data_IF_986861003816
#
_entry.id   IF_986861003816
#
_cell.length_a   1.000
_cell.length_b   1.000
_cell.length_c   1.000
_cell.angle_alpha   90.00
_cell.angle_beta   90.00
_cell.angle_gamma   90.00
#
_symmetry.space_group_name_H-M   'P 1'
#
loop_
_entity.id
_entity.type
_entity.pdbx_description
1 polymer ?
#
# COMPACT_ATOMS: atom_id res chain seq x y z
N UNK A 1 -14.33 -19.69 8.01
CA UNK A 1 -13.06 -19.97 7.11
C UNK A 1 -12.23 -20.87 7.69
N UNK A 2 -11.57 -21.84 6.93
CA UNK A 2 -10.67 -22.89 7.19
C UNK A 2 -9.88 -22.46 7.91
N UNK A 3 -9.18 -21.34 8.21
CA UNK A 3 -7.85 -21.12 9.15
C UNK A 3 -8.78 -21.49 10.96
N UNK A 4 -9.66 -20.26 10.88
CA UNK A 4 -10.76 -19.96 11.92
C UNK A 4 -10.79 -21.35 12.83
N UNK A 5 -11.14 -22.20 11.86
CA UNK A 5 -11.82 -23.78 11.96
C UNK A 5 -10.95 -24.64 12.15
N UNK A 6 -9.87 -24.34 11.48
CA UNK A 6 -8.85 -25.59 12.21
C UNK A 6 -7.61 -25.41 12.75
N UNK A 7 -7.42 -25.73 13.97
CA UNK A 7 -6.33 -25.47 15.05
C UNK A 7 -5.10 -25.65 14.27
N UNK A 8 -3.64 -24.24 13.82
CA UNK A 8 -2.65 -25.03 13.17
C UNK A 8 -2.68 -24.84 11.95
N UNK A 9 -3.50 -24.08 11.29
CA UNK A 9 -3.52 -23.75 10.00
C UNK A 9 -3.07 -22.34 9.86
N UNK A 10 -2.53 -22.09 8.56
CA UNK A 10 -2.29 -20.50 8.38
C UNK A 10 -2.01 -20.25 7.18
N UNK A 11 -2.46 -18.98 6.50
CA UNK A 11 -2.85 -18.53 5.30
C UNK A 11 -2.10 -16.42 5.45
N UNK A 12 -3.03 -16.30 4.46
CA UNK A 12 -2.30 -14.75 4.24
C UNK A 12 -3.36 -14.40 3.33
N UNK A 13 -3.48 -13.33 3.58
CA UNK A 13 -5.20 -12.58 3.43
C UNK A 13 -4.96 -10.86 3.22
N UNK A 14 -5.22 -10.42 3.05
CA UNK A 14 -5.68 -8.70 2.98
C UNK A 14 -6.06 -8.64 4.65
N UNK A 15 -4.98 -7.23 5.57
CA UNK A 15 -5.19 -6.91 6.54
C UNK A 15 -6.89 -7.12 7.22
N UNK A 16 -7.64 -5.91 5.87
CA UNK A 16 -9.35 -6.09 6.15
C UNK A 16 -10.17 -6.94 6.29
N UNK A 17 -9.48 -8.29 6.12
CA UNK A 17 -10.33 -9.68 6.27
C UNK A 17 -10.06 -10.26 7.33
N UNK A 18 -8.99 -10.03 8.20
CA UNK A 18 -8.78 -10.63 9.76
C UNK A 18 -9.44 -10.11 10.99
N UNK A 19 -10.14 -8.48 10.73
CA UNK A 19 -11.15 -8.50 11.66
C UNK A 19 -12.29 -8.85 11.43
N UNK A 20 -12.81 -9.01 10.06
CA UNK A 20 -14.37 -9.15 9.67
C UNK A 20 -14.38 -11.18 9.73
N UNK A 21 -13.07 -11.85 9.91
CA UNK A 21 -13.33 -13.03 10.03
C UNK A 21 -12.86 -13.38 11.18
N UNK A 22 -12.61 -12.63 12.52
CA UNK A 22 -12.23 -13.25 13.52
C UNK A 22 -10.78 -14.11 13.28
N UNK A 23 -9.38 -13.64 12.73
CA UNK A 23 -8.99 -14.36 12.31
C UNK A 23 -7.80 -13.68 12.62
N UNK A 24 -6.51 -13.90 13.93
CA UNK A 24 -5.21 -13.43 14.40
C UNK A 24 -4.43 -13.14 13.07
N UNK A 25 -3.45 -12.10 12.93
CA UNK A 25 -2.68 -11.92 12.64
C UNK A 25 -1.04 -12.43 12.86
N UNK A 26 -0.11 -13.10 12.45
CA UNK A 26 1.24 -13.13 13.43
C UNK A 26 2.07 -12.12 13.18
N UNK A 27 2.84 -11.95 14.02
CA UNK A 27 3.87 -11.33 14.26
C UNK A 27 5.15 -11.78 13.16
N UNK A 28 5.74 -10.73 12.40
CA UNK A 28 6.48 -11.52 11.70
C UNK A 28 7.81 -11.01 11.52
N UNK A 29 8.80 -11.17 12.12
CA UNK A 29 10.26 -11.06 11.85
C UNK A 29 10.99 -9.89 10.88
N UNK A 30 10.93 -9.19 11.45
CA UNK A 30 11.83 -7.86 10.34
C UNK A 30 13.10 -8.37 10.28
N UNK A 31 13.74 -7.57 8.71
CA UNK A 31 15.70 -7.93 9.03
C UNK A 31 16.55 -6.93 10.35
N UNK A 32 15.74 -5.86 10.77
CA UNK A 32 16.10 -5.75 12.09
C UNK A 32 15.99 -6.28 13.24
N UNK A 33 15.25 -7.47 13.39
CA UNK A 33 15.39 -8.41 14.49
C UNK A 33 14.31 -8.63 15.44
N UNK A 34 13.24 -7.72 14.52
CA UNK A 34 11.99 -7.19 15.64
C UNK A 34 11.09 -7.90 15.37
N UNK A 35 9.88 -8.74 16.23
CA UNK A 35 8.73 -9.58 15.38
C UNK A 35 7.62 -7.91 15.87
N UNK A 36 6.76 -7.57 14.84
CA UNK A 36 6.01 -6.75 13.99
C UNK A 36 4.35 -7.23 13.31
N UNK A 37 3.51 -6.38 14.08
CA UNK A 37 2.12 -7.24 13.50
C UNK A 37 1.73 -6.02 12.23
N UNK A 38 1.14 -6.78 11.06
CA UNK A 38 0.70 -5.79 10.21
C UNK A 38 0.19 -4.66 11.01
N UNK A 39 -0.03 -3.48 10.52
CA UNK A 39 -0.72 -2.18 10.37
C UNK A 39 -0.66 -0.87 9.26
N UNK A 40 -1.50 -0.27 9.15
CA UNK A 40 -1.20 0.60 8.06
C UNK A 40 -0.03 1.47 8.97
N UNK A 41 0.16 1.70 10.09
CA UNK A 41 1.39 2.35 10.66
C UNK A 41 3.03 1.83 10.19
N UNK A 42 2.95 0.48 10.80
CA UNK A 42 4.31 -0.61 10.42
C UNK A 42 4.12 -0.80 8.47
N UNK A 43 2.84 -1.04 7.67
CA UNK A 43 3.23 -0.71 6.35
C UNK A 43 3.96 0.48 6.00
N UNK A 44 3.25 1.75 6.63
CA UNK A 44 3.99 3.18 6.72
C UNK A 44 5.43 2.99 6.28
N UNK A 45 6.03 2.37 7.49
CA UNK A 45 7.18 2.74 7.86
C UNK A 45 8.33 1.65 6.92
N UNK A 46 7.78 0.29 6.16
CA UNK A 46 8.26 -0.38 5.13
C UNK A 46 8.26 0.17 3.92
N UNK A 47 7.38 0.96 3.30
CA UNK A 47 6.88 2.09 2.44
C UNK A 47 8.00 3.36 2.61
N UNK A 48 8.38 3.83 3.46
CA UNK A 48 9.07 4.66 3.36
C UNK A 48 10.46 4.09 3.43
N UNK A 49 10.64 2.89 3.53
CA UNK A 49 12.25 2.16 3.35
C UNK A 49 12.61 1.84 1.88
N UNK A 50 11.21 1.99 1.00
CA UNK A 50 11.41 0.89 -0.57
C UNK A 50 11.51 2.34 -1.30
N UNK A 51 12.27 1.22 -2.30
CA UNK A 51 12.94 1.87 -3.52
C UNK A 51 11.04 2.32 -4.56
N UNK A 52 11.70 3.79 -4.80
CA UNK A 52 10.11 3.80 -6.09
C UNK A 52 11.00 4.59 -7.43
N UNK A 53 10.62 3.86 -8.41
CA UNK A 53 10.91 4.17 -9.38
C UNK A 53 11.00 5.10 -10.50
N UNK A 54 11.34 5.94 -11.62
CA UNK A 54 10.85 6.75 -12.19
C UNK A 54 9.28 6.39 -12.98
N UNK A 55 9.12 5.14 -13.18
CA UNK A 55 7.82 4.59 -13.79
C UNK A 55 6.79 4.60 -12.60
N UNK A 56 7.40 4.61 -11.50
CA UNK A 56 6.01 4.89 -10.31
C UNK A 56 6.09 3.12 -9.72
N UNK A 57 7.15 2.26 -10.19
CA UNK A 57 7.17 0.36 -9.85
C UNK A 57 7.56 1.24 -8.02
N UNK A 58 7.19 -0.14 -7.31
CA UNK A 58 8.10 -0.19 -5.91
C UNK A 58 8.40 -1.11 -6.07
N UNK A 59 9.95 -0.81 -5.69
CA UNK A 59 10.53 -2.21 -5.48
C UNK A 59 11.25 -2.43 -3.95
N UNK A 60 10.71 -3.70 -3.35
CA UNK A 60 10.83 -3.84 -2.19
C UNK A 60 12.26 -4.19 -1.70
N UNK A 61 12.60 -3.15 -0.76
CA UNK A 61 13.72 -3.48 -0.42
C UNK A 61 13.86 -4.39 1.52
N UNK A 62 13.74 -5.73 1.06
CA UNK A 62 13.83 -6.80 2.15
C UNK A 62 14.86 -6.55 3.02
N UNK A 63 15.97 -6.02 2.91
CA UNK A 63 17.32 -5.93 3.46
C UNK A 63 17.04 -4.39 4.84
N UNK A 64 15.79 -3.56 4.44
CA UNK A 64 15.99 -2.48 5.46
C UNK A 64 15.70 -2.68 6.76
N UNK A 65 17.13 -1.83 7.23
CA UNK A 65 16.74 -2.51 9.25
C UNK A 65 15.65 -1.49 9.54
N UNK A 66 14.72 -1.48 9.02
CA UNK A 66 13.72 -0.16 9.78
C UNK A 66 13.10 -1.48 10.79
N UNK A 67 13.19 -0.94 12.20
CA UNK A 67 13.03 -1.81 13.05
C UNK A 67 11.31 -1.90 13.78
N UNK A 68 10.11 -1.04 13.06
CA UNK A 68 9.15 -1.26 12.66
C UNK A 68 8.29 -1.14 11.74
N UNK A 69 9.31 -1.46 10.34
CA UNK A 69 8.57 -2.00 9.32
C UNK A 69 8.14 -3.20 9.47
N UNK A 70 7.14 -3.45 9.00
CA UNK A 70 6.20 -4.87 8.45
C UNK A 70 6.64 -5.30 7.43
N UNK A 71 7.38 -6.43 7.54
CA UNK A 71 8.03 -7.08 5.92
C UNK A 71 7.21 -7.76 5.00
N UNK A 72 6.11 -7.71 4.77
CA UNK A 72 5.09 -8.62 3.99
C UNK A 72 4.08 -7.25 4.17
N UNK A 73 4.37 -6.56 2.61
CA UNK A 73 3.46 -5.86 2.25
C UNK A 73 3.31 -6.15 0.86
N UNK A 74 2.16 -5.21 0.43
CA UNK A 74 2.03 -5.72 -1.55
C UNK A 74 1.01 -4.30 -1.67
N UNK A 75 1.84 -3.54 -3.25
CA UNK A 75 1.40 -2.28 -2.98
C UNK A 75 0.09 -2.66 -4.38
N UNK A 76 -0.54 -1.73 -4.43
CA UNK A 76 -1.68 -1.45 -5.21
C UNK A 76 -1.71 -0.64 -6.19
N UNK A 77 -1.45 -0.38 -7.38
CA UNK A 77 -1.28 0.09 -8.72
C UNK A 77 -2.70 0.87 -9.78
N UNK A 78 -2.90 2.10 -9.09
CA UNK A 78 -3.45 2.48 -10.69
C UNK A 78 -3.00 2.59 -12.11
N UNK A 79 -3.85 1.96 -12.87
CA UNK A 79 -3.25 1.76 -14.26
C UNK A 79 -4.22 3.22 -14.82
N UNK A 80 -3.66 3.98 -15.60
CA UNK A 80 -4.02 5.22 -16.76
C UNK A 80 -3.03 5.20 -18.01
N UNK A 81 -3.97 5.37 -19.03
CA UNK A 81 -3.14 5.50 -20.41
C UNK A 81 -2.31 6.72 -20.65
N UNK A 82 -1.28 6.86 -21.03
CA UNK A 82 -0.82 8.19 -21.17
C UNK A 82 -0.77 8.54 -22.62
N UNK A 83 -1.92 8.03 -23.91
CA UNK A 83 -1.94 8.70 -24.86
C UNK A 83 -2.91 9.65 -24.49
N UNK A 84 -3.00 10.52 -25.68
CA UNK A 84 -3.80 11.73 -25.14
C UNK A 84 -5.30 11.40 -25.80
N UNK A 85 -6.48 11.87 -24.41
CA UNK A 85 -7.87 11.15 -24.97
C UNK A 85 -8.64 12.25 -24.22
N UNK A 86 -10.01 12.76 -24.68
CA UNK A 86 -10.57 13.51 -24.13
C UNK A 86 -11.45 13.28 -22.47
N UNK A 87 -11.26 11.64 -22.49
CA UNK A 87 -11.63 11.11 -20.70
C UNK A 87 -10.89 11.26 -20.06
N UNK A 88 -9.46 11.38 -20.05
CA UNK A 88 -8.20 11.60 -19.75
C UNK A 88 -8.64 12.93 -18.48
N UNK A 89 -8.76 13.80 -18.93
CA UNK A 89 -9.27 14.99 -17.74
C UNK A 89 -10.38 14.41 -16.59
N UNK A 90 -11.43 13.55 -16.86
CA UNK A 90 -12.13 12.87 -15.39
C UNK A 90 -10.80 11.64 -14.77
N UNK A 91 -10.45 11.12 -15.60
CA UNK A 91 -8.95 10.09 -14.35
C UNK A 91 -8.22 10.56 -13.81
N UNK A 92 -7.66 11.65 -14.54
CA UNK A 92 -6.71 12.64 -14.16
C UNK A 92 -7.25 13.03 -12.27
N UNK A 93 -8.02 14.03 -12.63
CA UNK A 93 -8.91 14.10 -11.41
C UNK A 93 -9.51 13.10 -10.98
N UNK A 94 -9.82 12.26 -11.43
CA UNK A 94 -10.34 11.06 -10.41
C UNK A 94 -8.81 10.64 -9.32
N UNK A 95 -8.05 10.09 -9.86
CA UNK A 95 -6.71 9.68 -9.40
C UNK A 95 -5.91 11.44 -8.37
N UNK A 96 -6.24 12.07 -8.56
CA UNK A 96 -5.51 13.11 -8.30
C UNK A 96 -6.76 13.15 -6.39
N UNK A 97 -8.14 13.47 -6.78
CA UNK A 97 -8.91 12.73 -5.30
C UNK A 97 -8.56 11.97 -4.62
N UNK A 98 -8.56 10.70 -5.52
CA UNK A 98 -8.20 9.58 -4.83
C UNK A 98 -7.00 9.80 -3.88
N UNK A 99 -5.48 9.87 -4.20
CA UNK A 99 -4.57 10.48 -3.07
C UNK A 99 -4.39 11.43 -2.38
N UNK A 100 -5.19 12.80 -2.91
CA UNK A 100 -5.12 13.41 -2.24
C UNK A 100 -6.02 13.79 -0.88
N UNK A 101 -7.25 13.35 -1.18
CA UNK A 101 -8.68 13.26 -0.74
C UNK A 101 -9.01 12.08 0.08
N UNK A 102 -9.61 11.32 -0.62
CA UNK A 102 -9.87 10.00 -0.23
C UNK A 102 -9.27 8.90 0.76
N UNK A 103 -8.17 8.68 -0.05
CA UNK A 103 -6.98 7.66 0.40
C UNK A 103 -6.59 8.25 2.05
N UNK A 104 -6.39 9.52 2.41
CA UNK A 104 -5.65 9.94 3.73
C UNK A 104 -6.82 10.09 4.50
N UNK A 105 -8.36 10.09 4.05
CA UNK A 105 -9.41 10.36 4.71
C UNK A 105 -9.69 8.37 5.38
N UNK A 106 -9.85 7.86 4.35
CA UNK A 106 -10.54 6.32 4.35
C UNK A 106 -9.51 5.16 4.51
N UNK A 107 -8.16 5.12 3.96
CA UNK A 107 -7.47 3.51 3.31
C UNK A 107 -7.26 3.42 4.98
N UNK A 108 -6.73 3.98 5.97
CA UNK A 108 -6.31 3.16 7.36
C UNK A 108 -7.69 2.62 8.03
N UNK A 109 -8.70 3.02 7.84
CA UNK A 109 -10.27 2.17 8.40
C UNK A 109 -10.29 1.22 7.14
N UNK A 110 -10.01 1.32 6.32
CA UNK A 110 -10.29 0.05 5.03
C UNK A 110 -8.76 -1.01 5.38
N UNK A 111 -7.89 -0.71 6.03
CA UNK A 111 -6.96 -1.75 6.42
C UNK A 111 -5.37 -1.34 5.46
N UNK A 112 -5.68 -0.27 4.82
CA UNK A 112 -4.59 0.42 3.57
C UNK A 112 -3.86 1.56 4.76
N UNK A 113 -2.66 1.46 3.49
CA UNK A 113 -1.53 2.33 4.32
C UNK A 113 -1.74 3.19 2.72
N UNK A 114 -1.98 5.07 3.25
CA UNK A 114 -2.25 5.58 2.46
C UNK A 114 -1.06 6.42 2.12
N UNK A 115 -0.25 6.65 0.78
CA UNK A 115 1.06 7.26 0.32
C UNK A 115 1.08 8.51 1.16
N UNK A 116 2.42 8.84 1.57
CA UNK A 116 2.24 10.42 2.03
C UNK A 116 3.97 10.65 1.92
N UNK A 117 3.99 12.14 1.80
CA UNK A 117 5.67 12.52 1.67
C UNK A 117 5.63 12.20 0.29
N UNK A 118 7.06 12.30 0.37
CA UNK A 118 7.62 11.99 -0.80
C UNK A 118 6.99 10.55 -1.66
N UNK A 119 6.87 9.94 -1.00
CA UNK A 119 5.51 9.16 -2.05
C UNK A 119 4.69 9.36 -2.71
N UNK A 120 4.02 10.06 -1.80
CA UNK A 120 2.71 10.72 -2.78
C UNK A 120 2.98 11.65 -3.60
N UNK A 121 4.01 12.38 -2.93
CA UNK A 121 4.86 13.82 -4.07
C UNK A 121 5.39 12.53 -5.77
N UNK A 122 6.09 11.80 -6.05
CA UNK A 122 6.14 10.92 -6.85
C UNK A 122 4.40 10.16 -7.34
N UNK A 123 3.81 9.70 -6.83
CA UNK A 123 2.64 9.62 -7.43
C UNK A 123 1.63 10.57 -8.18
N UNK A 124 1.54 11.51 -7.80
CA UNK A 124 1.14 12.47 -8.22
C UNK A 124 2.21 13.03 -9.72
N UNK A 125 3.08 12.88 -9.20
CA UNK A 125 4.04 12.93 -11.07
C UNK A 125 3.90 12.10 -11.78
N UNK A 126 3.45 10.46 -11.60
CA UNK A 126 2.58 10.04 -12.42
C UNK A 126 1.51 10.20 -12.82
N UNK A 127 0.24 10.52 -11.65
CA UNK A 127 -0.81 11.44 -12.18
C UNK A 127 -0.97 12.49 -13.67
N UNK A 128 0.11 13.25 -13.04
CA UNK A 128 0.54 14.24 -14.37
C UNK A 128 0.47 14.23 -15.53
N UNK A 129 1.46 12.74 -15.88
CA UNK A 129 1.80 12.41 -16.85
C UNK A 129 0.24 12.05 -18.00
N UNK A 130 -0.92 11.96 -17.10
CA UNK A 130 -1.91 11.66 -17.99
C UNK A 130 -1.98 12.69 -18.62
N UNK A 131 -2.74 12.71 -20.12
CA UNK A 131 -2.45 13.70 -21.17
C UNK A 131 -4.05 13.75 -21.44
N UNK A 132 -4.66 14.94 -20.95
CA UNK A 132 -5.77 14.88 -21.06
C UNK A 132 -6.18 15.96 -22.54
N UNK A 133 -5.30 16.20 -23.33
CA UNK A 133 -5.40 17.16 -24.88
C UNK A 133 -5.07 17.80 -25.23
#
# INVERSE_FOLDING_TARGET
SYVRDNNGSITYAELSYLEERGVKAAAVSNPAGKYVLPSPTTSAVWLDAAEIAADGLVTQNFAAKAADAYPINAVSYGLSSTAKSATNASVKSFFAYFLDVCAPKNAAGAGYTPLTGSILAKADAQVAKINVG
#
